data_IF_458323966601
#
_entry.id   IF_458323966601
#
_cell.length_a   1.000
_cell.length_b   1.000
_cell.length_c   1.000
_cell.angle_alpha   90.00
_cell.angle_beta   90.00
_cell.angle_gamma   90.00
#
_symmetry.space_group_name_H-M   'P 1'
#
loop_
_entity.id
_entity.type
_entity.pdbx_description
1 polymer ?
#
# COMPACT_ATOMS: atom_id res chain seq x y z
N UNK A 1 -29.83 5.82 -2.95
CA UNK A 1 -28.52 4.06 -3.07
C UNK A 1 -29.99 3.08 -2.21
N UNK A 2 -29.90 1.97 -2.56
CA UNK A 2 -30.58 1.06 -2.28
C UNK A 2 -30.38 0.33 -0.88
N UNK A 3 -30.96 -0.05 0.12
CA UNK A 3 -30.06 -0.99 0.83
C UNK A 3 -30.53 -2.43 0.80
N UNK A 4 -29.84 -3.30 1.51
CA UNK A 4 -30.19 -4.53 1.88
C UNK A 4 -30.51 -5.17 3.23
N UNK A 5 -30.86 -5.81 3.65
CA UNK A 5 -30.50 -6.61 5.04
C UNK A 5 -30.02 -7.60 4.99
N UNK A 6 -28.74 -8.24 5.58
CA UNK A 6 -27.85 -9.33 6.00
C UNK A 6 -28.05 -9.72 7.54
N UNK A 7 -28.06 -11.08 7.54
CA UNK A 7 -28.65 -11.62 8.71
C UNK A 7 -26.95 -11.92 9.55
N UNK A 8 -26.61 -11.67 10.39
CA UNK A 8 -25.15 -11.98 10.91
C UNK A 8 -25.70 -12.17 12.68
N UNK A 9 -24.64 -13.17 13.21
CA UNK A 9 -24.85 -13.30 14.99
C UNK A 9 -25.04 -12.08 15.38
N UNK A 10 -25.18 -12.18 16.66
CA UNK A 10 -25.90 -11.05 17.69
C UNK A 10 -24.47 -10.73 18.23
N UNK A 11 -23.64 -11.38 18.14
CA UNK A 11 -22.48 -10.77 18.73
C UNK A 11 -21.50 -9.80 18.13
N UNK A 12 -21.71 -10.71 16.16
CA UNK A 12 -21.23 -9.40 15.52
C UNK A 12 -21.91 -8.43 15.04
N UNK A 13 -22.81 -8.11 15.16
CA UNK A 13 -23.99 -7.46 15.54
C UNK A 13 -23.32 -6.32 16.30
N UNK A 14 -23.03 -6.59 17.42
CA UNK A 14 -23.26 -5.67 18.57
C UNK A 14 -21.68 -4.97 18.37
N UNK A 15 -20.40 -5.97 18.03
CA UNK A 15 -19.30 -5.71 17.66
C UNK A 15 -19.49 -4.44 16.82
N UNK A 16 -19.76 -4.20 15.68
CA UNK A 16 -20.45 -3.73 14.46
C UNK A 16 -20.52 -2.26 15.05
N UNK A 17 -21.77 -2.10 16.47
CA UNK A 17 -22.48 -1.31 16.93
C UNK A 17 -21.68 -0.47 18.27
N UNK A 18 -20.77 -1.63 18.36
CA UNK A 18 -19.68 -0.69 19.30
C UNK A 18 -18.41 -0.23 18.40
N UNK A 19 -18.18 -0.39 17.15
CA UNK A 19 -17.20 0.22 16.46
C UNK A 19 -18.36 1.40 15.92
N UNK A 20 -19.14 1.38 15.36
CA UNK A 20 -19.96 2.61 14.97
C UNK A 20 -20.41 3.56 16.13
N UNK A 21 -20.48 3.36 17.12
CA UNK A 21 -20.63 4.00 18.24
C UNK A 21 -19.13 5.03 18.80
N UNK A 22 -18.08 4.58 18.54
CA UNK A 22 -16.70 4.64 18.89
C UNK A 22 -16.26 5.89 17.95
N UNK A 23 -16.64 5.38 16.43
CA UNK A 23 -16.45 6.23 15.42
C UNK A 23 -17.63 7.37 15.49
N UNK A 24 -18.14 7.03 15.98
CA UNK A 24 -19.60 8.36 15.43
C UNK A 24 -20.04 8.26 13.98
N UNK A 25 -20.37 6.58 13.90
CA UNK A 25 -20.75 6.70 12.25
C UNK A 25 -21.84 5.65 12.37
N UNK A 26 -22.68 5.80 11.09
CA UNK A 26 -23.59 4.93 11.42
C UNK A 26 -22.77 3.12 10.86
N UNK A 27 -23.62 2.12 11.71
CA UNK A 27 -22.67 0.92 11.07
C UNK A 27 -23.00 0.12 9.53
N UNK A 28 -23.89 0.84 8.56
CA UNK A 28 -23.88 0.66 7.59
C UNK A 28 -22.65 1.24 6.49
N UNK A 29 -21.85 2.12 7.29
CA UNK A 29 -20.87 2.86 7.04
C UNK A 29 -19.63 2.16 7.01
N UNK A 30 -19.81 1.74 8.93
CA UNK A 30 -18.28 0.92 9.40
C UNK A 30 -18.15 -0.55 8.52
N UNK A 31 -19.59 -1.31 8.24
CA UNK A 31 -19.77 -2.17 7.18
C UNK A 31 -19.07 -1.68 5.78
N UNK A 32 -19.26 -0.89 4.87
CA UNK A 32 -18.56 -0.48 3.50
C UNK A 32 -16.86 -0.44 4.21
N UNK A 33 -16.55 0.64 5.35
CA UNK A 33 -15.23 0.40 5.12
C UNK A 33 -14.76 -0.71 5.55
N UNK A 34 -15.57 -1.58 6.43
CA UNK A 34 -14.71 -2.70 6.79
C UNK A 34 -14.70 -3.64 5.48
N UNK A 35 -15.46 -3.84 4.50
CA UNK A 35 -15.37 -4.57 3.17
C UNK A 35 -14.10 -3.89 2.13
N UNK A 36 -14.25 -2.66 2.18
CA UNK A 36 -13.41 -2.35 1.49
C UNK A 36 -11.95 -2.58 2.04
N UNK A 37 -11.40 -2.66 2.97
CA UNK A 37 -10.54 -2.70 3.95
C UNK A 37 -9.84 -4.29 3.76
N UNK A 38 -11.07 -4.88 3.92
CA UNK A 38 -10.96 -6.96 3.15
C UNK A 38 -9.83 -6.79 1.86
N UNK A 39 -11.21 -5.87 0.72
CA UNK A 39 -10.73 -5.86 -0.57
C UNK A 39 -9.64 -5.78 -0.81
N UNK A 40 -9.26 -4.44 -0.03
CA UNK A 40 -7.83 -3.95 0.14
C UNK A 40 -6.79 -4.73 0.66
N UNK A 41 -6.79 -5.32 1.49
CA UNK A 41 -6.07 -6.33 1.97
C UNK A 41 -5.85 -7.53 1.59
N UNK A 42 -7.22 -8.19 0.83
CA UNK A 42 -7.04 -9.29 -0.52
C UNK A 42 -5.79 -8.90 -1.56
N UNK A 43 -6.58 -8.03 -2.18
CA UNK A 43 -5.32 -7.24 -3.07
C UNK A 43 -3.96 -6.72 -2.79
N UNK A 44 -3.34 -6.93 -2.03
CA UNK A 44 -2.05 -6.16 -1.60
C UNK A 44 -1.71 -7.71 -1.28
N UNK A 45 -2.09 -8.69 -0.35
CA UNK A 45 -1.90 -9.71 -0.51
C UNK A 45 -1.39 -10.88 -1.71
N UNK A 46 -2.53 -10.76 -2.51
CA UNK A 46 -1.99 -11.38 -4.38
C UNK A 46 -1.07 -10.46 -4.88
N UNK A 47 -0.75 -8.96 -4.72
CA UNK A 47 0.48 -8.25 -5.34
C UNK A 47 1.66 -9.04 -5.10
N UNK A 48 1.81 -9.18 -3.39
CA UNK A 48 2.85 -9.70 -2.78
C UNK A 48 3.21 -11.09 -3.15
N UNK A 49 2.16 -11.81 -3.09
CA UNK A 49 2.20 -13.04 -3.60
C UNK A 49 3.02 -13.24 -4.57
N UNK A 50 2.51 -12.36 -5.73
CA UNK A 50 3.12 -12.40 -7.14
C UNK A 50 4.59 -11.96 -7.18
N UNK A 51 4.50 -10.73 -6.52
CA UNK A 51 6.49 -10.28 -6.38
C UNK A 51 7.24 -11.91 -6.15
N UNK A 52 6.52 -12.11 -4.62
CA UNK A 52 7.51 -12.93 -4.30
C UNK A 52 7.74 -14.09 -5.21
N UNK A 53 5.99 -15.08 -5.78
CA UNK A 53 6.78 -15.98 -7.85
C UNK A 53 7.93 -15.27 -8.26
N UNK A 54 7.72 -13.91 -8.60
CA UNK A 54 8.62 -13.28 -9.66
C UNK A 54 9.99 -13.25 -8.97
N UNK A 55 10.20 -12.96 -7.57
CA UNK A 55 11.53 -12.69 -7.70
C UNK A 55 12.13 -14.18 -7.45
N UNK A 56 11.44 -15.44 -6.86
CA UNK A 56 11.91 -16.77 -6.78
C UNK A 56 12.25 -17.69 -8.11
N UNK A 57 11.66 -16.88 -9.29
CA UNK A 57 11.99 -17.24 -10.34
C UNK A 57 13.21 -16.20 -10.99
N UNK A 58 14.59 -16.97 -11.68
CA UNK A 58 15.70 -16.49 -11.44
C UNK A 58 15.37 -15.74 -12.87
N UNK A 59 14.84 -16.49 -14.23
CA UNK A 59 15.01 -15.80 -15.49
C UNK A 59 13.62 -14.77 -15.55
N UNK A 60 12.63 -15.33 -14.72
CA UNK A 60 11.13 -14.24 -15.14
C UNK A 60 12.15 -12.65 -14.25
N UNK A 61 12.67 -12.81 -13.21
CA UNK A 61 13.52 -12.11 -12.51
C UNK A 61 14.15 -10.93 -13.65
N UNK A 62 15.06 -11.81 -13.94
CA UNK A 62 16.19 -11.16 -14.93
C UNK A 62 15.69 -10.10 -16.20
N UNK A 63 14.37 -10.90 -16.65
CA UNK A 63 13.66 -10.15 -17.48
C UNK A 63 12.80 -9.08 -17.21
N UNK A 64 12.08 -9.26 -15.98
CA UNK A 64 11.57 -7.85 -15.06
C UNK A 64 12.87 -6.65 -15.03
N UNK A 65 13.99 -7.09 -14.66
CA UNK A 65 14.74 -5.96 -13.96
C UNK A 65 15.47 -5.53 -15.04
N UNK A 66 15.70 -6.42 -16.24
CA UNK A 66 15.39 -5.49 -17.33
C UNK A 66 14.50 -4.67 -17.86
N UNK A 67 13.63 -4.77 -17.79
CA UNK A 67 12.24 -3.97 -18.08
C UNK A 67 12.79 -3.09 -17.31
N UNK A 68 12.38 -2.74 -15.99
CA UNK A 68 13.12 -2.14 -14.88
C UNK A 68 13.77 -0.96 -15.35
N UNK A 69 15.12 -1.43 -15.51
CA UNK A 69 16.25 -0.71 -15.84
C UNK A 69 15.99 0.30 -17.58
N UNK A 70 15.47 0.11 -18.04
CA UNK A 70 14.75 0.33 -19.51
C UNK A 70 13.86 1.55 -18.98
N UNK A 71 13.01 1.32 -17.89
CA UNK A 71 12.10 2.85 -17.49
C UNK A 71 12.47 3.48 -16.58
N UNK A 72 13.47 2.82 -15.93
CA UNK A 72 14.61 3.84 -15.04
C UNK A 72 15.34 4.54 -15.54
N UNK A 73 16.11 4.67 -16.86
CA UNK A 73 16.94 5.65 -17.86
C UNK A 73 15.39 6.91 -18.11
N UNK A 74 13.84 6.68 -17.78
CA UNK A 74 13.24 7.63 -18.05
C UNK A 74 13.02 8.28 -16.59
N UNK A 75 13.32 7.87 -15.88
CA UNK A 75 13.25 8.64 -14.37
C UNK A 75 13.15 10.17 -13.93
N UNK A 76 14.13 10.65 -15.16
CA UNK A 76 14.33 11.71 -14.93
C UNK A 76 13.64 12.75 -16.12
N UNK A 77 12.72 12.25 -16.70
CA UNK A 77 12.13 13.25 -17.78
C UNK A 77 11.50 13.75 -17.15
N UNK A 78 11.29 15.30 -17.54
CA UNK A 78 10.49 16.21 -17.72
C UNK A 78 10.51 16.81 -16.08
N UNK A 79 11.69 16.54 -15.29
CA UNK A 79 11.78 17.08 -13.82
C UNK A 79 12.67 18.35 -14.18
N UNK A 80 13.18 18.70 -15.53
CA UNK A 80 14.51 19.34 -15.30
C UNK A 80 14.49 20.65 -15.03
N UNK A 81 13.09 21.26 -14.92
CA UNK A 81 13.05 22.83 -14.44
C UNK A 81 12.28 22.69 -13.17
N UNK A 82 11.96 21.56 -12.22
CA UNK A 82 11.48 21.64 -11.24
C UNK A 82 12.21 20.68 -10.27
N UNK A 83 13.51 20.88 -10.07
CA UNK A 83 14.19 20.18 -8.73
C UNK A 83 13.41 20.56 -7.63
N UNK A 84 13.21 19.22 -6.96
CA UNK A 84 12.47 19.79 -5.31
C UNK A 84 13.33 20.41 -4.55
N UNK A 85 12.15 21.67 -4.28
CA UNK A 85 12.74 22.76 -3.27
C UNK A 85 13.25 22.16 -2.14
N UNK A 86 14.57 22.42 -2.03
CA UNK A 86 15.77 21.90 -0.45
C UNK A 86 16.00 20.58 -1.28
N UNK A 87 15.86 20.07 -2.15
CA UNK A 87 16.92 18.63 -2.66
C UNK A 87 18.60 19.17 -1.94
N UNK A 88 18.55 20.27 -1.82
CA UNK A 88 20.46 20.79 -2.09
C UNK A 88 20.44 20.87 -0.51
N UNK A 89 19.58 21.34 0.24
CA UNK A 89 19.61 21.15 2.09
C UNK A 89 19.61 19.78 2.56
N UNK A 90 19.22 18.61 1.54
CA UNK A 90 18.55 17.45 1.82
C UNK A 90 20.21 16.69 1.72
N UNK A 91 20.95 16.91 0.46
CA UNK A 91 22.19 16.66 -0.19
C UNK A 91 22.94 17.40 0.72
N UNK A 92 23.30 18.32 1.35
CA UNK A 92 24.21 19.29 2.34
C UNK A 92 24.30 18.63 3.67
N UNK A 93 23.23 17.55 3.67
CA UNK A 93 23.08 17.45 5.45
C UNK A 93 23.95 15.62 5.33
N UNK A 94 24.89 15.94 6.22
CA UNK A 94 26.00 14.69 5.81
C UNK A 94 24.81 13.64 6.52
N UNK A 95 25.25 12.37 5.40
CA UNK A 95 24.61 11.13 5.63
C UNK A 95 24.36 10.65 6.51
N UNK A 96 22.81 10.53 7.70
CA UNK A 96 23.22 9.64 8.75
C UNK A 96 23.78 8.45 8.56
N UNK A 97 24.77 8.99 9.96
CA UNK A 97 25.53 7.67 9.92
C UNK A 97 24.92 6.30 9.56
N UNK A 98 24.69 5.65 9.11
CA UNK A 98 24.50 4.43 8.29
C UNK A 98 23.93 3.46 9.45
N UNK A 99 22.85 3.17 9.20
CA UNK A 99 22.15 1.91 10.24
C UNK A 99 23.27 0.70 9.93
N UNK A 100 23.99 0.60 11.04
CA UNK A 100 25.18 -0.44 10.85
C UNK A 100 24.30 -1.73 10.29
N UNK A 101 24.37 -2.63 9.27
CA UNK A 101 23.98 -3.85 8.98
C UNK A 101 24.41 -4.54 10.12
N UNK A 102 23.51 -4.64 11.55
CA UNK A 102 23.87 -5.52 12.11
C UNK A 102 23.55 -7.36 11.76
N UNK A 103 24.58 -7.58 11.24
CA UNK A 103 24.83 -8.75 11.17
C UNK A 103 24.83 -10.21 12.96
#
# INVERSE_FOLDING_TARGET
>A
MATVTVRVPQATHQRLRGLAEKRGRPIGEVIDEAARKLEDADFWAEVNASYERLYADPVARAEYEAEMALWDSTLMDGLEDYPYEGIEELLAQPEPAGVGSKS
#
